data_IF_432819002422
#
_entry.id   IF_432819002422
#
_cell.length_a   1.000
_cell.length_b   1.000
_cell.length_c   1.000
_cell.angle_alpha   90.00
_cell.angle_beta   90.00
_cell.angle_gamma   90.00
#
_symmetry.space_group_name_H-M   'P 1'
#
loop_
_entity.id
_entity.type
_entity.pdbx_description
1 polymer ?
#
# COMPACT_ATOMS: atom_id res chain seq x y z
N UNK A 1 10.70 5.26 8.03
CA UNK A 1 11.68 5.31 9.35
C UNK A 1 11.63 6.96 9.04
N UNK A 2 11.71 7.97 8.75
CA UNK A 2 11.40 9.59 9.49
C UNK A 2 10.26 9.79 9.85
N UNK A 3 8.98 9.53 9.47
CA UNK A 3 8.00 9.63 10.63
C UNK A 3 8.12 9.24 11.48
N UNK A 4 8.98 8.32 11.90
CA UNK A 4 8.97 7.61 13.13
C UNK A 4 10.21 8.32 14.30
N UNK A 5 10.65 8.77 13.45
CA UNK A 5 11.86 9.97 13.96
C UNK A 5 11.30 11.54 14.28
N UNK A 6 10.44 11.53 13.37
CA UNK A 6 9.98 13.12 13.33
C UNK A 6 8.91 12.66 15.17
N UNK A 7 8.56 11.83 15.51
CA UNK A 7 7.75 11.05 16.69
C UNK A 7 8.61 11.16 17.67
N UNK A 8 9.86 11.07 17.57
CA UNK A 8 10.68 10.42 18.57
C UNK A 8 10.67 8.94 18.81
N UNK A 9 10.30 8.22 18.24
CA UNK A 9 9.25 6.92 18.32
C UNK A 9 10.53 5.36 17.44
N UNK A 10 10.78 4.89 18.11
CA UNK A 10 11.91 4.18 18.06
C UNK A 10 11.34 2.84 17.76
N UNK A 11 10.79 2.79 16.47
CA UNK A 11 10.06 0.92 16.31
C UNK A 11 11.07 -0.46 16.44
N UNK A 12 10.87 -1.43 17.11
CA UNK A 12 11.57 -3.17 16.90
C UNK A 12 10.69 -3.46 15.60
N UNK A 13 11.72 -3.67 14.51
CA UNK A 13 10.98 -4.28 13.48
C UNK A 13 11.34 -5.28 13.32
N UNK A 14 10.10 -6.30 13.46
CA UNK A 14 10.54 -7.94 13.63
C UNK A 14 10.53 -8.84 12.53
N UNK A 15 9.90 -7.85 11.12
CA UNK A 15 9.88 -8.63 10.12
C UNK A 15 10.03 -7.09 8.79
N UNK A 16 10.63 -7.65 7.22
CA UNK A 16 10.07 -6.59 6.43
C UNK A 16 9.72 -7.26 5.55
N UNK A 17 8.72 -7.18 4.77
CA UNK A 17 8.27 -7.85 3.70
C UNK A 17 7.57 -6.47 2.72
N UNK A 18 7.51 -6.83 1.34
CA UNK A 18 7.11 -6.42 0.12
C UNK A 18 5.67 -7.29 -0.15
N UNK A 19 5.16 -8.47 0.86
CA UNK A 19 4.03 -9.12 0.28
C UNK A 19 3.03 -8.78 1.66
N UNK A 20 2.36 -8.17 1.27
CA UNK A 20 0.76 -7.87 2.51
C UNK A 20 0.06 -8.90 3.19
N UNK A 21 -0.04 -10.26 2.70
CA UNK A 21 -0.93 -11.37 2.88
C UNK A 21 0.44 -12.15 4.05
N UNK A 22 1.77 -11.97 3.74
CA UNK A 22 2.72 -12.77 4.94
C UNK A 22 2.24 -11.65 5.42
N UNK A 23 2.95 -10.48 5.17
CA UNK A 23 2.30 -9.35 7.38
C UNK A 23 1.34 -9.38 7.51
N UNK A 24 -0.05 -9.64 6.70
CA UNK A 24 -1.13 -10.03 7.86
C UNK A 24 -1.01 -11.12 8.92
N UNK A 25 -0.53 -11.97 7.87
CA UNK A 25 -0.35 -13.50 8.60
C UNK A 25 0.68 -13.81 10.06
N UNK A 26 2.12 -12.59 9.46
CA UNK A 26 2.49 -12.09 10.71
C UNK A 26 1.67 -11.20 12.23
N UNK A 27 0.84 -10.78 11.80
CA UNK A 27 0.09 -9.89 12.66
C UNK A 27 -1.07 -11.01 13.34
N UNK A 28 -2.02 -11.29 12.37
CA UNK A 28 -2.70 -12.94 13.20
C UNK A 28 -2.00 -13.72 13.99
N UNK A 29 -0.48 -14.48 13.89
CA UNK A 29 0.80 -14.64 14.73
C UNK A 29 0.74 -14.48 15.99
N UNK A 30 0.74 -12.38 15.97
CA UNK A 30 0.70 -12.45 17.23
C UNK A 30 2.38 -11.53 17.35
N UNK A 31 2.52 -11.48 15.72
CA UNK A 31 4.05 -10.97 15.65
C UNK A 31 3.98 -9.43 15.52
N UNK A 32 4.14 -8.16 16.09
CA UNK A 32 3.78 -6.98 16.14
C UNK A 32 2.42 -6.63 15.68
N UNK A 33 2.73 -5.59 15.03
CA UNK A 33 1.31 -4.50 14.13
C UNK A 33 2.13 -4.13 12.58
N UNK A 34 1.03 -4.24 11.78
CA UNK A 34 1.51 -4.17 10.60
C UNK A 34 1.29 -2.57 9.68
N UNK A 35 1.66 -1.72 9.26
CA UNK A 35 1.36 -0.33 8.37
C UNK A 35 1.01 -1.13 6.99
N UNK A 36 -0.13 -0.97 6.46
CA UNK A 36 -0.41 -1.60 5.21
C UNK A 36 -1.75 -0.29 4.53
N UNK A 37 -1.77 -0.27 3.33
CA UNK A 37 -2.72 0.79 2.72
C UNK A 37 -4.28 0.13 3.16
N UNK A 38 -4.79 1.37 2.87
CA UNK A 38 -6.51 0.98 3.26
C UNK A 38 -7.34 -0.24 2.38
N UNK A 39 -7.36 -0.14 1.43
CA UNK A 39 -7.54 -1.24 0.35
C UNK A 39 -7.32 -2.69 1.29
N UNK A 40 -5.81 -2.68 1.28
CA UNK A 40 -5.83 -4.00 1.97
C UNK A 40 -6.52 -4.12 3.18
N UNK A 41 -6.17 -3.10 4.22
CA UNK A 41 -6.80 -3.71 5.18
C UNK A 41 -8.22 -4.22 5.51
N UNK A 42 -9.29 -3.05 4.62
CA UNK A 42 -10.36 -3.67 4.10
C UNK A 42 -10.41 -4.97 3.48
N UNK A 43 -9.92 -5.33 3.18
CA UNK A 43 -10.24 -7.15 2.72
C UNK A 43 -9.77 -8.27 3.25
N UNK A 44 -9.31 -7.57 4.63
CA UNK A 44 -8.74 -8.91 5.79
C UNK A 44 -10.20 -8.70 6.74
N UNK A 45 -10.04 -10.06 7.52
CA UNK A 45 -11.06 -10.54 7.87
C UNK A 45 -11.07 -10.03 9.39
N UNK A 46 -12.55 -8.75 9.57
CA UNK A 46 -13.16 -7.88 10.47
C UNK A 46 -12.95 -8.88 12.00
N UNK A 47 -13.17 -10.17 12.25
CA UNK A 47 -13.06 -11.35 12.95
C UNK A 47 -12.16 -11.43 13.92
N UNK A 48 -10.90 -11.41 12.41
CA UNK A 48 -9.52 -12.03 12.66
C UNK A 48 -8.70 -10.41 12.81
N UNK A 49 -8.89 -9.55 12.57
CA UNK A 49 -8.36 -8.59 12.65
C UNK A 49 -9.16 -7.09 12.95
N UNK A 50 -8.36 -6.11 13.68
CA UNK A 50 -8.36 -5.06 13.76
C UNK A 50 -7.38 -3.47 13.24
N UNK A 51 -8.44 -3.53 12.77
CA UNK A 51 -7.42 -1.93 11.80
C UNK A 51 -7.96 -0.79 12.37
N UNK A 52 -6.65 0.12 12.76
CA UNK A 52 -6.87 1.83 12.96
C UNK A 52 -6.42 2.60 11.50
N UNK A 53 -7.00 3.79 11.24
CA UNK A 53 -7.10 4.90 10.12
C UNK A 53 -5.66 5.27 11.07
N UNK A 54 -4.57 5.38 10.17
CA UNK A 54 -3.58 5.79 10.50
C UNK A 54 -3.64 7.57 10.03
N UNK A 55 -3.31 8.50 10.90
CA UNK A 55 -3.43 9.64 10.96
C UNK A 55 -2.12 10.58 10.40
N UNK A 56 -1.63 10.18 9.22
CA UNK A 56 -0.14 10.58 8.54
C UNK A 56 -0.72 11.24 6.85
N UNK A 57 0.33 11.99 6.41
CA UNK A 57 0.59 12.34 5.25
C UNK A 57 1.15 11.53 4.39
N UNK A 58 1.39 9.84 5.09
CA UNK A 58 1.83 9.24 4.06
C UNK A 58 0.43 9.35 2.88
N UNK A 59 0.67 8.91 1.90
CA UNK A 59 -0.35 8.62 0.74
C UNK A 59 -0.07 7.68 -0.10
N UNK A 60 -1.09 6.82 -0.47
CA UNK A 60 -0.19 5.82 -1.53
C UNK A 60 -0.94 6.23 -2.59
N UNK A 61 0.21 6.99 -3.67
CA UNK A 61 -0.30 7.38 -5.10
C UNK A 61 0.09 6.32 -6.03
N UNK A 62 -1.06 5.76 -6.93
CA UNK A 62 -0.43 4.80 -7.86
C UNK A 62 -0.45 6.06 -9.05
N UNK A 63 1.08 5.15 -9.86
CA UNK A 63 1.28 5.35 -11.01
C UNK A 63 1.34 5.03 -11.93
N UNK A 64 1.36 5.15 -13.33
CA UNK A 64 1.49 4.47 -14.44
C UNK A 64 2.46 4.77 -15.04
N UNK A 65 3.95 3.83 -15.12
CA UNK A 65 4.77 4.45 -15.66
C UNK A 65 5.59 3.65 -17.11
N UNK A 66 6.31 4.07 -17.96
CA UNK A 66 6.86 3.91 -19.20
C UNK A 66 7.52 4.72 -19.18
N UNK A 67 8.77 4.20 -20.66
CA UNK A 67 10.22 4.57 -21.01
C UNK A 67 9.64 6.10 -21.68
N UNK A 68 10.30 6.87 -21.24
CA UNK A 68 10.17 8.25 -22.36
C UNK A 68 11.01 8.01 -23.44
N UNK A 69 10.17 8.41 -24.80
CA UNK A 69 11.02 8.65 -25.98
C UNK A 69 10.69 7.43 -26.98
N UNK A 70 9.79 6.42 -25.89
CA UNK A 70 9.44 4.99 -26.96
C UNK A 70 7.91 5.45 -27.43
N UNK A 71 7.77 4.65 -28.86
CA UNK A 71 6.32 4.66 -29.04
C UNK A 71 5.51 3.59 -28.46
N UNK A 72 4.53 4.76 -27.80
CA UNK A 72 2.67 4.37 -27.24
C UNK A 72 2.34 3.26 -28.72
N UNK A 73 2.13 1.87 -28.56
CA UNK A 73 1.47 1.52 -29.12
C UNK A 73 -0.39 1.68 -28.68
N UNK A 74 -1.02 1.80 -29.72
CA UNK A 74 -2.74 2.09 -30.11
C UNK A 74 -3.50 1.40 -28.57
N UNK A 75 -2.73 -0.04 -28.24
CA UNK A 75 -3.35 -0.45 -27.61
C UNK A 75 -2.88 -0.02 -25.93
N UNK A 76 -1.63 0.38 -26.18
CA UNK A 76 -1.17 0.75 -24.56
C UNK A 76 -1.94 2.18 -24.47
N UNK A 77 -1.56 2.80 -25.48
CA UNK A 77 -2.80 4.12 -24.98
C UNK A 77 -4.36 4.06 -24.43
N UNK A 78 -4.97 3.11 -25.40
CA UNK A 78 -6.12 2.72 -24.87
C UNK A 78 -6.09 2.37 -23.42
N UNK A 79 -5.40 1.29 -23.24
CA UNK A 79 -5.49 0.49 -22.14
C UNK A 79 -5.13 1.54 -21.06
N UNK A 80 -4.65 3.11 -20.91
CA UNK A 80 -4.17 4.25 -20.16
C UNK A 80 -5.65 5.02 -20.00
N UNK A 81 -6.45 5.09 -21.37
CA UNK A 81 -7.88 5.65 -21.63
C UNK A 81 -8.47 4.90 -20.46
N UNK A 82 -8.76 3.99 -20.63
CA UNK A 82 -9.94 3.05 -19.86
C UNK A 82 -9.48 3.15 -18.71
N UNK A 83 -8.02 2.76 -18.18
CA UNK A 83 -7.40 2.48 -16.65
C UNK A 83 -7.65 4.03 -15.96
N UNK A 84 -7.50 5.13 -16.66
CA UNK A 84 -7.53 6.96 -16.00
C UNK A 84 -9.27 6.80 -15.59
N UNK A 85 -10.18 6.46 -16.76
CA UNK A 85 -11.45 6.51 -16.39
C UNK A 85 -12.10 5.79 -15.57
N UNK A 86 -11.70 4.67 -15.24
CA UNK A 86 -11.94 3.99 -13.75
C UNK A 86 -11.52 4.04 -12.48
N UNK A 87 -10.44 4.99 -12.28
CA UNK A 87 -9.69 5.18 -11.25
C UNK A 87 -9.90 7.27 -10.53
N UNK A 88 -10.52 7.81 -11.91
CA UNK A 88 -10.49 9.15 -11.65
C UNK A 88 -11.86 9.36 -11.21
N UNK A 89 -12.57 8.20 -10.12
CA UNK A 89 -13.79 8.83 -9.18
C UNK A 89 -13.09 8.32 -7.90
#
# INVERSE_FOLDING_TARGET
>A
MRLFAEHDVKPRIAVRSGQWDFLAAMVQAGIGVAILPEPICQRLDRQNFCWIPLQSELRWELGMIWREGVYMSRSAEAWLTCSKAFWLE
#
